data_IF_652719507531
#
_entry.id   IF_652719507531
#
_cell.length_a   1.000
_cell.length_b   1.000
_cell.length_c   1.000
_cell.angle_alpha   90.00
_cell.angle_beta   90.00
_cell.angle_gamma   90.00
#
_symmetry.space_group_name_H-M   'P 1'
#
loop_
_entity.id
_entity.type
_entity.pdbx_description
1 polymer ?
#
# COMPACT_ATOMS: atom_id res chain seq x y z
N UNK A 1 -4.27 -12.56 -13.25
CA UNK A 1 -2.75 -11.82 -13.39
C UNK A 1 -3.01 -11.06 -13.97
N UNK A 2 -3.03 -9.70 -14.15
CA UNK A 2 -2.33 -8.50 -15.31
C UNK A 2 -1.01 -9.08 -15.45
N UNK A 3 -1.10 -8.69 -16.80
CA UNK A 3 1.00 -8.57 -17.37
C UNK A 3 0.81 -7.25 -18.19
N UNK A 4 2.61 -6.97 -18.62
CA UNK A 4 2.35 -5.58 -19.16
C UNK A 4 2.44 -4.32 -18.49
N UNK A 5 2.36 -3.13 -18.82
CA UNK A 5 3.22 -2.19 -18.56
C UNK A 5 1.50 -1.39 -17.63
N UNK A 6 0.61 -1.74 -17.31
CA UNK A 6 -0.43 -1.66 -16.41
C UNK A 6 -1.47 -0.80 -17.20
N UNK A 7 -1.34 -0.59 -18.74
CA UNK A 7 -2.30 0.29 -19.62
C UNK A 7 -3.53 -0.14 -19.24
N UNK A 8 -4.88 -0.21 -19.56
CA UNK A 8 -6.12 -0.18 -20.17
C UNK A 8 -5.85 -1.37 -21.72
N UNK A 9 -5.08 -1.09 -22.63
CA UNK A 9 -4.72 -1.21 -23.52
C UNK A 9 -3.89 -3.11 -23.18
N UNK A 10 -3.30 -2.96 -22.10
CA UNK A 10 -2.99 -4.51 -21.29
C UNK A 10 -3.99 -5.24 -20.78
N UNK A 11 -4.35 -4.65 -21.03
CA UNK A 11 -6.10 -5.60 -19.83
C UNK A 11 -5.73 -5.07 -18.58
N UNK A 12 -5.17 -4.02 -17.78
CA UNK A 12 -5.25 -3.80 -16.89
C UNK A 12 -6.63 -3.09 -15.96
N UNK A 13 -7.11 -3.09 -15.29
CA UNK A 13 -8.81 -2.40 -14.78
C UNK A 13 -8.43 -0.88 -14.90
N UNK A 14 -9.61 -0.39 -15.51
CA UNK A 14 -10.05 1.70 -15.61
C UNK A 14 -10.28 1.82 -14.42
N UNK A 15 -10.00 3.27 -13.59
CA UNK A 15 -10.20 3.66 -12.55
C UNK A 15 -12.00 4.16 -12.93
N UNK A 16 -12.44 3.64 -13.84
CA UNK A 16 -13.90 3.24 -13.42
C UNK A 16 -14.53 2.22 -12.97
N UNK A 17 -13.60 1.29 -13.50
CA UNK A 17 -14.18 -0.18 -12.57
C UNK A 17 -13.74 -0.45 -11.21
N UNK A 18 -12.55 0.83 -11.05
CA UNK A 18 -12.49 0.73 -9.44
C UNK A 18 -14.08 0.86 -8.31
N UNK A 19 -13.99 -0.35 -7.91
CA UNK A 19 -14.95 -0.30 -6.39
C UNK A 19 -14.82 0.90 -5.83
N UNK A 20 -16.09 1.41 -5.68
CA UNK A 20 -16.28 2.73 -4.11
C UNK A 20 -15.23 2.16 -2.91
N UNK A 21 -14.76 3.21 -2.26
CA UNK A 21 -14.05 3.77 -1.30
C UNK A 21 -15.38 3.21 0.11
N UNK A 22 -16.26 3.20 0.15
CA UNK A 22 -16.82 2.63 1.09
C UNK A 22 -17.16 1.20 0.78
N UNK A 23 -17.30 0.71 -0.43
CA UNK A 23 -17.69 -0.34 -0.38
C UNK A 23 -16.20 -1.52 -0.13
N UNK A 24 -15.19 -1.25 -0.60
CA UNK A 24 -13.44 -1.26 -0.49
C UNK A 24 -13.50 -1.42 1.56
N UNK A 25 -13.72 -0.21 1.73
CA UNK A 25 -14.00 -0.24 3.51
C UNK A 25 -14.25 -1.38 4.05
N UNK A 26 -15.58 -1.14 3.78
CA UNK A 26 -16.74 -2.45 4.36
C UNK A 26 -16.02 -3.87 4.26
N UNK A 27 -16.07 -4.14 3.19
CA UNK A 27 -15.20 -5.35 3.03
C UNK A 27 -14.17 -5.85 3.60
N UNK A 28 -13.17 -5.02 3.54
CA UNK A 28 -11.82 -5.27 4.67
C UNK A 28 -11.56 -5.23 5.75
N UNK A 29 -13.08 -4.97 6.71
CA UNK A 29 -13.21 -4.72 8.03
C UNK A 29 -13.36 -6.16 8.62
N UNK A 30 -13.69 -7.14 7.95
CA UNK A 30 -13.53 -8.54 8.40
C UNK A 30 -12.10 -8.95 8.50
N UNK A 31 -10.77 -8.41 7.43
CA UNK A 31 -9.79 -8.64 7.48
C UNK A 31 -8.66 -7.71 8.40
N UNK A 32 -9.08 -6.28 8.52
CA UNK A 32 -8.78 -5.60 9.46
C UNK A 32 -8.88 -5.47 10.84
N UNK A 33 -9.83 -6.13 11.53
CA UNK A 33 -10.34 -6.40 13.12
C UNK A 33 -9.39 -7.83 13.46
N UNK A 34 -8.66 -8.16 12.78
CA UNK A 34 -7.89 -9.77 13.03
C UNK A 34 -6.44 -9.92 12.70
N UNK A 35 -5.91 -8.43 11.62
CA UNK A 35 -5.12 -8.63 10.95
C UNK A 35 -3.59 -8.77 11.93
N UNK A 36 -3.63 -7.92 13.29
CA UNK A 36 -2.45 -8.04 14.28
C UNK A 36 -2.33 -9.39 14.57
N UNK A 37 -3.12 -9.87 15.16
CA UNK A 37 -3.09 -11.03 15.57
C UNK A 37 -2.32 -12.15 14.76
N UNK A 38 -3.12 -12.50 13.66
CA UNK A 38 -2.85 -13.22 12.27
C UNK A 38 -1.69 -13.21 12.20
N UNK A 39 -0.82 -11.91 11.48
CA UNK A 39 0.09 -11.64 10.58
C UNK A 39 1.24 -11.61 11.83
N UNK A 40 0.61 -10.57 12.90
CA UNK A 40 1.97 -10.50 13.98
C UNK A 40 2.16 -10.57 14.99
N UNK A 41 1.53 -11.82 15.54
CA UNK A 41 1.07 -12.01 17.22
C UNK A 41 0.73 -11.07 17.88
N UNK A 42 0.56 -10.07 17.63
CA UNK A 42 -0.10 -9.02 18.67
C UNK A 42 -1.65 -8.41 18.84
N UNK A 43 -2.27 -7.10 19.88
CA UNK A 43 -2.75 -6.80 19.74
C UNK A 43 -3.83 -6.44 18.65
N UNK A 44 -4.93 -7.25 17.93
CA UNK A 44 -5.88 -6.29 17.03
C UNK A 44 -6.03 -4.61 17.08
N UNK A 45 -6.76 -4.29 16.34
CA UNK A 45 -7.09 -2.77 16.42
C UNK A 45 -7.90 -2.45 17.14
N UNK A 46 -8.14 -1.58 18.08
CA UNK A 46 -9.31 -1.20 18.13
C UNK A 46 -10.45 -0.51 17.57
N UNK A 47 -11.65 -0.59 17.97
CA UNK A 47 -13.05 -0.31 16.71
C UNK A 47 -12.33 1.85 16.68
N UNK A 48 -11.83 2.37 17.57
CA UNK A 48 -11.26 3.48 17.66
C UNK A 48 -9.92 3.93 16.48
N UNK A 49 -9.23 2.75 16.63
CA UNK A 49 -8.20 2.53 16.13
C UNK A 49 -8.39 2.74 14.25
N UNK A 50 -9.61 1.48 14.47
CA UNK A 50 -10.15 1.29 12.91
C UNK A 50 -10.28 2.78 12.41
N UNK A 51 -11.55 3.31 13.36
CA UNK A 51 -11.97 4.53 12.76
C UNK A 51 -11.06 5.48 12.38
N UNK A 52 -9.43 5.85 13.53
CA UNK A 52 -8.36 6.57 13.15
C UNK A 52 -7.54 6.07 11.43
N UNK A 53 -7.72 5.12 11.26
CA UNK A 53 -7.27 4.44 10.09
C UNK A 53 -8.11 5.21 9.01
N UNK A 54 -9.79 4.93 9.17
CA UNK A 54 -10.30 5.51 8.09
C UNK A 54 -10.48 6.76 8.13
N UNK A 55 -9.76 7.68 8.92
CA UNK A 55 -10.32 9.73 8.75
C UNK A 55 -8.81 9.45 8.28
N UNK A 56 -7.49 8.93 8.63
CA UNK A 56 -6.41 9.34 8.03
C UNK A 56 -6.47 8.79 6.97
N UNK A 57 -6.60 8.00 6.08
CA UNK A 57 -6.93 7.64 4.71
C UNK A 57 -7.39 8.79 3.90
N UNK A 58 -8.43 9.35 4.55
CA UNK A 58 -9.14 10.29 3.53
C UNK A 58 -8.48 11.28 4.21
N UNK A 59 -8.07 12.01 4.83
CA UNK A 59 -7.20 12.72 5.20
C UNK A 59 -6.06 13.17 4.16
N UNK A 60 -5.23 12.25 4.23
CA UNK A 60 -4.28 12.25 3.45
C UNK A 60 -4.29 12.26 1.68
N UNK A 61 -5.43 11.23 1.45
CA UNK A 61 -6.00 11.63 0.03
C UNK A 61 -6.16 13.00 -0.15
N UNK A 62 -7.24 13.65 0.78
CA UNK A 62 -7.86 15.06 0.30
C UNK A 62 -6.25 16.06 0.19
N UNK A 63 -5.22 16.00 1.41
CA UNK A 63 -3.72 16.61 1.13
C UNK A 63 -3.49 16.18 0.24
N UNK A 64 -2.73 15.15 -0.08
CA UNK A 64 -2.09 14.82 -1.36
C UNK A 64 -2.93 14.55 -2.80
N UNK A 65 -3.82 14.74 -2.96
CA UNK A 65 -4.90 14.47 -4.17
C UNK A 65 -4.49 13.35 -4.82
N UNK A 66 -4.26 12.12 -3.83
CA UNK A 66 -3.82 10.95 -3.97
C UNK A 66 -5.10 10.30 -3.97
N UNK A 67 -5.64 9.45 -4.70
CA UNK A 67 -7.10 8.18 -4.35
C UNK A 67 -7.15 7.51 -3.35
N UNK A 68 -7.87 7.72 -2.40
CA UNK A 68 -7.80 6.92 -1.30
C UNK A 68 -8.38 5.25 -1.23
N UNK A 69 -9.34 5.17 -2.86
CA UNK A 69 -9.16 3.74 -2.86
C UNK A 69 -7.68 2.92 -2.99
N UNK A 70 -6.67 3.66 -3.65
CA UNK A 70 -5.57 3.00 -4.42
C UNK A 70 -4.54 3.03 -2.39
N UNK A 71 -4.82 3.99 -1.75
CA UNK A 71 -4.29 4.24 -0.30
C UNK A 71 -4.50 3.13 0.35
N UNK A 72 -6.12 2.70 0.45
CA UNK A 72 -6.58 1.65 1.22
C UNK A 72 -6.04 0.43 0.25
N UNK A 73 -6.38 0.07 -0.70
CA UNK A 73 -5.56 -0.94 -1.58
C UNK A 73 -3.97 -1.33 -0.62
N UNK A 74 -3.42 -0.05 -0.90
CA UNK A 74 -1.88 -0.26 -0.55
C UNK A 74 -1.43 -0.42 1.05
N UNK A 75 -2.49 -0.49 1.56
CA UNK A 75 -2.68 -0.92 3.39
C UNK A 75 -2.72 -2.28 3.47
N UNK A 76 -3.82 -2.46 2.65
CA UNK A 76 -4.40 -3.87 3.17
C UNK A 76 -3.14 -5.02 1.91
N UNK A 77 -2.60 -4.74 0.93
CA UNK A 77 -1.35 -5.28 0.70
C UNK A 77 -0.30 -4.92 1.70
N UNK A 78 0.19 -4.62 1.97
CA UNK A 78 1.09 -4.24 3.30
C UNK A 78 1.00 -4.69 4.63
N UNK A 79 -0.22 -4.48 4.79
CA UNK A 79 -0.19 -4.67 6.71
C UNK A 79 -1.51 -4.91 6.89
N UNK A 80 -2.56 -5.63 5.95
CA UNK A 80 -4.16 -6.16 6.22
C UNK A 80 -4.80 -4.75 6.74
N UNK A 81 -3.79 -3.54 7.00
CA UNK A 81 -4.36 -2.82 8.15
C UNK A 81 -4.30 -2.70 9.36
N UNK A 82 -3.14 -3.78 9.82
CA UNK A 82 -2.68 -3.82 11.07
C UNK A 82 -2.19 -2.23 11.57
N UNK A 83 -2.11 -1.92 12.65
CA UNK A 83 -1.87 -0.48 12.90
C UNK A 83 -0.83 -0.71 13.87
N UNK A 84 -0.65 -1.78 14.25
CA UNK A 84 0.94 -2.61 15.06
C UNK A 84 2.00 -3.13 13.88
N UNK A 85 0.88 -3.07 12.81
CA UNK A 85 2.07 -3.94 11.91
C UNK A 85 3.96 -3.41 12.13
N UNK A 86 4.60 -5.00 12.29
CA UNK A 86 6.15 -4.89 12.36
C UNK A 86 6.76 -4.06 11.53
N UNK A 87 7.46 -3.24 11.85
CA UNK A 87 8.66 -2.75 11.32
C UNK A 87 9.58 -3.68 10.40
N UNK A 88 9.53 -3.49 9.47
CA UNK A 88 10.55 -4.42 8.40
C UNK A 88 11.92 -4.26 8.28
N UNK A 89 13.32 -4.42 8.05
CA UNK A 89 14.02 -4.16 7.54
C UNK A 89 14.50 -5.13 6.50
N UNK A 90 14.94 -4.18 5.43
CA UNK A 90 15.44 -4.73 4.19
C UNK A 90 17.19 -5.44 4.25
N UNK A 91 17.71 -6.21 3.14
CA UNK A 91 18.26 -6.77 3.89
C UNK A 91 20.07 -5.66 4.16
N UNK A 92 20.17 -4.71 2.94
CA UNK A 92 20.81 -3.58 3.33
C UNK A 92 20.28 -2.54 4.55
N UNK A 93 19.52 -3.02 5.89
CA UNK A 93 19.50 -2.44 6.88
C UNK A 93 18.79 -1.36 7.14
N UNK A 94 17.55 -1.07 5.72
CA UNK A 94 16.99 0.06 5.74
C UNK A 94 15.39 -0.30 6.44
N UNK A 95 14.96 0.15 7.51
CA UNK A 95 13.54 0.15 7.93
C UNK A 95 12.28 0.50 7.34
N UNK A 96 11.70 -0.17 7.14
CA UNK A 96 10.45 0.17 6.34
C UNK A 96 8.67 -0.61 7.34
N UNK A 97 8.54 0.66 8.43
CA UNK A 97 7.92 0.51 9.45
C UNK A 97 6.53 0.94 8.65
N UNK A 98 5.42 0.76 9.64
CA UNK A 98 4.19 1.42 9.79
C UNK A 98 2.98 0.31 8.66
N UNK A 99 2.09 0.96 8.57
CA UNK A 99 0.80 0.55 7.81
C UNK A 99 1.07 0.26 6.21
N UNK A 100 2.06 1.03 5.86
CA UNK A 100 2.67 1.18 4.22
C UNK A 100 4.23 0.41 4.17
N UNK A 101 4.49 0.28 5.04
CA UNK A 101 5.79 -0.43 4.78
C UNK A 101 6.87 0.96 4.35
N UNK A 102 6.95 2.36 4.88
CA UNK A 102 7.52 3.03 4.04
C UNK A 102 9.01 3.22 4.34
N UNK A 103 9.42 3.32 2.99
CA UNK A 103 10.94 3.36 2.82
C UNK A 103 11.18 4.75 4.09
N UNK A 104 12.24 4.15 5.11
CA UNK A 104 12.59 5.25 5.97
C UNK A 104 11.48 5.68 6.73
N UNK A 105 10.87 5.02 6.84
CA UNK A 105 9.47 5.89 7.81
C UNK A 105 10.04 6.22 9.03
N UNK A 106 9.24 7.13 9.61
CA UNK A 106 9.17 7.66 11.31
C UNK A 106 8.36 6.92 11.91
N UNK A 107 7.26 6.75 11.80
CA UNK A 107 6.02 6.89 12.11
C UNK A 107 5.45 4.94 12.22
N UNK A 108 5.36 4.81 13.45
CA UNK A 108 5.20 3.26 14.01
C UNK A 108 4.42 3.12 14.96
N UNK A 109 3.37 2.07 15.46
CA UNK A 109 3.11 1.18 16.60
C UNK A 109 3.92 -0.09 17.07
N UNK A 110 4.17 -0.48 15.85
CA UNK A 110 5.21 -1.72 16.76
C UNK A 110 7.22 -1.39 15.65
N UNK A 111 8.14 -1.25 16.55
CA UNK A 111 9.45 -1.24 16.11
C UNK A 111 9.51 -2.69 15.92
N UNK A 112 11.42 -2.09 15.26
CA UNK A 112 12.17 -3.68 14.69
C UNK A 112 12.58 -4.54 15.77
N UNK A 113 12.63 -3.97 17.46
CA UNK A 113 12.52 -4.81 18.47
C UNK A 113 11.14 -5.03 18.77
N UNK A 114 10.08 -5.22 18.08
CA UNK A 114 8.80 -5.99 18.63
C UNK A 114 8.86 -5.02 19.86
N UNK A 115 8.84 -3.97 19.76
CA UNK A 115 8.14 -2.85 21.09
C UNK A 115 6.66 -2.38 20.38
N UNK A 116 5.51 -2.60 20.81
CA UNK A 116 4.24 -2.40 20.79
C UNK A 116 3.90 -1.03 21.36
N UNK A 117 3.13 -0.09 20.54
CA UNK A 117 1.96 0.79 21.54
C UNK A 117 0.43 0.26 21.39
N UNK A 118 -0.07 0.11 22.50
CA UNK A 118 -1.30 0.19 22.30
C UNK A 118 -2.39 0.51 23.72
N UNK A 119 -3.11 1.92 23.56
CA UNK A 119 -3.29 1.78 22.30
C UNK A 119 -2.53 2.63 21.18
N UNK A 120 -2.56 2.79 20.12
CA UNK A 120 -2.02 3.19 18.54
C UNK A 120 -1.99 4.45 18.53
N UNK A 121 -1.76 5.62 18.98
CA UNK A 121 -1.99 6.95 18.79
C UNK A 121 -2.20 7.53 17.14
N UNK A 122 -3.55 8.01 17.24
CA UNK A 122 -4.01 8.58 16.30
C UNK A 122 -2.71 9.61 15.21
N UNK A 123 -1.90 10.36 16.01
CA UNK A 123 -1.26 11.09 14.92
C UNK A 123 -0.04 10.27 14.43
N UNK A 124 0.21 8.61 15.32
CA UNK A 124 0.97 7.61 14.68
C UNK A 124 0.19 7.09 13.43
N UNK A 125 -0.95 6.60 13.53
CA UNK A 125 -1.66 6.22 12.41
C UNK A 125 -1.55 7.58 11.20
N UNK A 126 -2.22 8.24 11.49
CA UNK A 126 -2.27 9.14 10.55
C UNK A 126 -0.15 9.48 10.13
N UNK A 127 0.52 9.41 10.67
CA UNK A 127 2.05 9.10 10.29
C UNK A 127 2.10 8.04 9.59
N UNK A 128 1.87 7.37 9.68
CA UNK A 128 2.08 5.72 9.29
C UNK A 128 1.78 5.90 7.58
N UNK A 129 0.70 6.32 7.36
CA UNK A 129 -0.09 6.91 5.97
C UNK A 129 0.50 7.51 5.45
N UNK A 130 0.68 8.89 6.04
CA UNK A 130 1.87 10.00 5.54
C UNK A 130 2.91 9.52 4.81
N UNK A 131 3.62 9.02 5.84
CA UNK A 131 5.32 8.67 5.29
C UNK A 131 5.71 7.73 4.25
N UNK A 132 4.32 7.04 3.65
CA UNK A 132 3.59 6.39 2.24
C UNK A 132 3.27 6.82 1.15
N UNK A 133 2.94 7.64 1.51
CA UNK A 133 1.98 8.53 0.42
C UNK A 133 2.75 9.96 -0.03
N UNK A 134 2.99 10.93 1.06
CA UNK A 134 3.24 12.03 1.13
C UNK A 134 4.98 11.98 0.56
N UNK A 135 5.67 11.21 0.96
CA UNK A 135 7.04 10.79 0.76
C UNK A 135 7.45 11.31 2.38
N UNK A 136 8.76 10.40 3.26
CA UNK A 136 9.39 10.65 4.50
C UNK A 136 10.43 11.68 4.04
N UNK A 137 10.70 12.32 2.84
CA UNK A 137 11.76 13.08 2.53
C UNK A 137 13.23 12.59 2.06
N UNK A 138 13.15 11.33 1.55
CA UNK A 138 14.15 10.53 0.85
C UNK A 138 13.78 10.52 -0.53
N UNK A 139 12.68 10.75 -0.67
CA UNK A 139 12.45 11.42 -2.31
C UNK A 139 11.61 9.52 -2.38
N UNK A 140 11.12 9.02 -1.73
CA UNK A 140 10.13 7.64 -2.17
C UNK A 140 8.99 7.87 -1.41
N UNK A 141 7.38 7.47 -2.05
CA UNK A 141 6.04 7.97 -1.60
C UNK A 141 4.87 7.67 -3.22
N UNK A 142 4.20 7.30 -3.21
CA UNK A 142 2.85 7.11 -3.69
C UNK A 142 3.11 8.33 -4.39
N UNK A 143 2.65 9.62 -4.25
CA UNK A 143 2.50 11.00 -4.74
C UNK A 143 3.54 11.40 -5.46
N UNK A 144 4.38 11.50 -5.01
CA UNK A 144 5.45 11.32 -6.12
C UNK A 144 6.09 10.86 -7.20
N UNK A 145 5.53 8.89 -6.71
CA UNK A 145 5.85 8.42 -7.95
C UNK A 145 4.67 8.29 -9.27
N UNK A 146 3.58 8.19 -8.49
CA UNK A 146 2.30 8.93 -9.55
C UNK A 146 2.65 10.52 -10.17
N UNK A 147 2.91 11.48 -9.64
CA UNK A 147 3.06 12.06 -10.34
C UNK A 147 4.11 12.66 -11.40
N UNK A 148 5.14 11.58 -10.91
CA UNK A 148 6.38 11.45 -11.91
C UNK A 148 5.72 10.51 -13.51
N UNK A 149 4.77 9.09 -12.75
CA UNK A 149 4.85 8.70 -14.21
C UNK A 149 3.66 9.13 -15.02
N UNK A 150 2.97 10.32 -14.35
CA UNK A 150 1.77 10.96 -15.17
C UNK A 150 2.46 11.68 -16.33
N UNK A 151 3.64 12.79 -15.66
CA UNK A 151 4.02 13.86 -16.29
C UNK A 151 5.31 13.36 -16.84
N UNK A 152 6.17 12.86 -16.67
CA UNK A 152 7.35 11.92 -17.98
C UNK A 152 6.54 10.89 -19.01
N UNK A 153 5.44 10.25 -18.79
CA UNK A 153 5.26 8.94 -19.70
C UNK A 153 3.88 9.05 -20.36
N UNK A 154 3.11 10.21 -19.49
CA UNK A 154 2.27 10.81 -20.27
C UNK A 154 1.14 9.32 -20.06
N UNK A 155 1.45 8.91 -19.28
CA UNK A 155 0.39 7.52 -18.91
C UNK A 155 -1.13 8.13 -19.01
N UNK A 156 -2.17 7.06 -19.09
CA UNK A 156 -3.62 7.26 -18.43
C UNK A 156 -3.64 7.19 -16.73
N UNK A 157 -4.12 7.57 -16.49
CA UNK A 157 -4.72 7.50 -14.85
C UNK A 157 -4.53 6.37 -13.81
N UNK A 158 -5.12 5.21 -14.32
CA UNK A 158 -4.84 4.21 -13.62
C UNK A 158 -3.50 4.11 -13.99
N UNK A 159 -3.13 3.68 -15.19
CA UNK A 159 -1.49 3.33 -15.35
C UNK A 159 -0.98 3.69 -14.40
N UNK A 160 -0.50 5.31 -13.84
CA UNK A 160 0.00 5.89 -13.62
C UNK A 160 0.12 5.45 -12.02
N UNK A 161 -1.09 4.96 -11.58
CA UNK A 161 -1.18 4.50 -10.24
C UNK A 161 -0.74 2.67 -10.13
N UNK A 162 -0.88 2.07 -10.92
CA UNK A 162 0.19 0.73 -11.27
C UNK A 162 1.47 0.79 -11.30
N UNK A 163 1.71 1.42 -12.57
CA UNK A 163 3.29 1.67 -12.16
C UNK A 163 3.85 2.44 -11.18
N UNK A 164 2.96 3.67 -10.25
CA UNK A 164 4.08 3.81 -8.83
C UNK A 164 3.65 3.07 -7.52
N UNK A 165 2.78 2.12 -7.79
CA UNK A 165 2.68 1.10 -7.08
C UNK A 165 4.25 -0.17 -7.46
N UNK A 166 4.21 -0.52 -8.39
CA UNK A 166 5.45 -1.42 -8.85
C UNK A 166 6.79 -0.58 -8.50
N UNK A 167 7.13 0.79 -8.57
CA UNK A 167 8.10 1.31 -8.09
C UNK A 167 8.12 1.42 -6.80
N UNK A 168 7.03 1.81 -5.77
CA UNK A 168 7.41 1.75 -4.15
C UNK A 168 7.58 0.55 -4.05
N UNK A 169 7.30 -0.85 -4.53
CA UNK A 169 7.38 -1.60 -4.09
C UNK A 169 9.27 -2.36 -4.69
N UNK A 170 9.86 -2.13 -5.32
CA UNK A 170 10.59 -2.38 -6.01
C UNK A 170 12.25 -1.58 -6.52
N UNK A 171 11.45 -0.20 -6.20
CA UNK A 171 12.28 0.91 -6.40
C UNK A 171 12.35 1.06 -8.17
N UNK A 172 12.55 0.16 -8.86
CA UNK A 172 12.49 0.64 -10.30
C UNK A 172 11.12 -0.54 -11.22
N UNK A 173 10.95 0.00 -12.59
CA UNK A 173 10.20 -0.57 -13.56
C UNK A 173 11.52 -1.73 -14.29
N UNK A 174 11.34 -2.50 -14.55
CA UNK A 174 12.03 -3.55 -15.50
C UNK A 174 11.60 -2.98 -16.98
N UNK A 175 13.44 -2.66 -17.71
CA UNK A 175 13.63 -2.00 -19.31
C UNK A 175 12.64 -2.55 -19.96
N UNK A 176 11.65 -3.75 -19.85
CA UNK A 176 10.63 -4.29 -20.48
C UNK A 176 9.44 -3.02 -20.94
N UNK A 177 9.38 -2.52 -19.80
CA UNK A 177 8.12 -1.94 -18.80
C UNK A 177 6.93 -2.86 -18.11
N UNK A 178 7.25 -4.28 -18.12
CA UNK A 178 6.25 -4.99 -17.56
C UNK A 178 6.20 -4.97 -16.02
N UNK A 179 4.87 -4.80 -15.56
CA UNK A 179 4.69 -4.33 -14.00
C UNK A 179 5.03 -5.50 -12.99
N UNK A 180 5.20 -7.06 -14.05
CA UNK A 180 5.34 -8.35 -13.40
C UNK A 180 6.59 -8.44 -13.41
N UNK A 181 7.68 -8.10 -13.78
CA UNK A 181 9.09 -8.33 -13.81
C UNK A 181 9.83 -7.69 -12.88
N UNK A 182 11.15 -7.98 -12.98
CA UNK A 182 12.24 -6.90 -12.27
C UNK A 182 12.37 -7.55 -10.45
N UNK A 183 12.46 -7.05 -10.30
CA UNK A 183 12.91 -7.49 -8.65
C UNK A 183 12.00 -7.64 -7.37
N UNK A 184 11.78 -8.01 -6.53
CA UNK A 184 10.55 -7.86 -4.82
C UNK A 184 9.66 -8.65 -5.71
N UNK A 185 8.84 -8.16 -5.22
CA UNK A 185 7.13 -9.26 -5.11
C UNK A 185 6.54 -8.91 -6.91
N UNK A 186 6.69 -9.20 -7.73
CA UNK A 186 6.22 -9.48 -8.67
C UNK A 186 5.15 -9.25 -9.37
N UNK A 187 3.97 -9.60 -8.28
CA UNK A 187 2.50 -9.54 -8.27
C UNK A 187 1.93 -7.95 -7.52
N UNK A 188 2.68 -7.57 -6.94
CA UNK A 188 2.60 -6.48 -5.92
C UNK A 188 1.46 -5.69 -6.82
N UNK A 189 1.78 -5.05 -7.95
CA UNK A 189 0.90 -4.19 -8.82
C UNK A 189 -0.18 -4.54 -9.34
N UNK A 190 -0.43 -6.05 -9.65
CA UNK A 190 -1.46 -6.74 -10.38
C UNK A 190 -2.40 -7.14 -8.49
N UNK A 191 -1.70 -7.30 -7.58
CA UNK A 191 -2.48 -7.47 -6.56
C UNK A 191 -3.23 -6.08 -5.87
N UNK A 192 -2.59 -4.99 -5.92
CA UNK A 192 -3.42 -3.63 -6.00
C UNK A 192 -4.27 -3.70 -7.22
N UNK A 193 -4.02 -3.61 -8.17
CA UNK A 193 -5.23 -3.53 -9.40
C UNK A 193 -6.37 -4.50 -9.14
N UNK A 194 -5.79 -5.92 -8.57
CA UNK A 194 -7.38 -6.74 -7.84
C UNK A 194 -7.81 -6.27 -7.03
N UNK A 195 -7.38 -5.46 -5.85
CA UNK A 195 -8.07 -5.01 -4.45
C UNK A 195 -8.70 -3.71 -5.36
N UNK A 196 -8.30 -3.13 -6.07
CA UNK A 196 -9.25 -2.10 -6.50
C UNK A 196 -10.19 -2.65 -7.04
N UNK A 197 -10.64 -3.50 -7.62
CA UNK A 197 -11.92 -4.41 -8.34
C UNK A 197 -12.28 -4.86 -7.39
N UNK A 198 -12.39 -5.10 -5.95
CA UNK A 198 -13.05 -5.79 -5.04
C UNK A 198 -12.29 -6.71 -4.29
N UNK A 199 -11.25 -7.42 -4.63
CA UNK A 199 -10.69 -8.53 -3.90
C UNK A 199 -9.78 -7.92 -2.82
N UNK A 200 -10.18 -8.88 -1.75
CA UNK A 200 -10.29 -8.66 -0.70
C UNK A 200 -9.64 -9.34 0.67
N UNK A 201 -10.00 -10.64 0.69
CA UNK A 201 -9.80 -11.86 1.83
C UNK A 201 -8.94 -13.08 1.19
N UNK A 202 -8.49 -13.19 -0.33
CA UNK A 202 -7.65 -14.07 -0.85
C UNK A 202 -6.32 -13.99 -0.33
N UNK A 203 -5.80 -15.18 -0.16
CA UNK A 203 -4.51 -15.23 -0.55
C UNK A 203 -3.62 -15.07 -1.64
N UNK A 204 -2.57 -13.91 -2.05
CA UNK A 204 -2.37 -13.96 -3.39
C UNK A 204 -1.49 -15.24 -3.72
N UNK A 205 -1.76 -15.37 -5.11
CA UNK A 205 -1.43 -16.50 -5.59
C UNK A 205 0.14 -16.15 -6.30
N UNK A 206 1.01 -14.99 -5.91
CA UNK A 206 2.26 -14.40 -5.99
C UNK A 206 2.97 -15.22 -4.86
N UNK A 207 4.22 -15.94 -5.26
CA UNK A 207 5.61 -15.96 -4.52
C UNK A 207 6.54 -15.51 -5.08
N UNK A 208 7.46 -14.53 -4.23
CA UNK A 208 8.40 -14.41 -4.22
C UNK A 208 9.80 -15.26 -5.58
N UNK A 209 9.23 -16.44 -5.77
CA UNK A 209 10.07 -17.49 -5.89
C UNK A 209 9.79 -17.49 -7.90
N UNK A 210 8.53 -17.30 -8.14
CA UNK A 210 8.24 -17.05 -9.53
C UNK A 210 8.51 -16.55 -10.47
N UNK A 211 9.54 -16.32 -10.56
CA UNK A 211 10.79 -15.20 -11.52
C UNK A 211 11.09 -15.95 -12.26
#
# INVERSE_FOLDING_TARGET
MYSGNGSVASGWPDELTWVSFNNLWVTSQSTISRSCDILYNTTNNSDQETADLYDSIKQISHETRIDHRFILAAVMQETRGCVRAKTSVSPDGIKNPGLLQSFKGTFTCNDENGKTKSPCPKDQIMGMIRDGVASTGAGHGFAADINAQGEIDNVGYAEAYYRAARLYNSGAIDDSGDLGKGSATHCYATDIANRLVGWTDSKSACTLDNA
#
